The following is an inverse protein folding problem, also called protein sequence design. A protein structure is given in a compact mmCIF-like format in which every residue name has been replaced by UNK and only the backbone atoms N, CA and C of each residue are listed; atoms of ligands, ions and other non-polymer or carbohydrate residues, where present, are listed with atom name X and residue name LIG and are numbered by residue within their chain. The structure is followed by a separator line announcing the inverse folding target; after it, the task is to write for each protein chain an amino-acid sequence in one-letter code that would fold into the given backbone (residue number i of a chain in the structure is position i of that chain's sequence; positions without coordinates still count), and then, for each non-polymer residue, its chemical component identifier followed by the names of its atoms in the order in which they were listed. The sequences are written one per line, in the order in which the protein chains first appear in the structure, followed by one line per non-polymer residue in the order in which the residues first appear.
data_IF_373965073856
#
_entry.id   IF_373965073856
#
_cell.length_a   1.000
_cell.length_b   1.000
_cell.length_c   1.000
_cell.angle_alpha   90.00
_cell.angle_beta   90.00
_cell.angle_gamma   90.00
#
_symmetry.space_group_name_H-M   'P 1'
#
loop_
_entity.id
_entity.type
_entity.pdbx_description
1 polymer ?
#
# COMPACT_ATOMS: atom_id res chain seq x y z
N UNK A 1 41.71 -47.49 -41.58
CA UNK A 1 42.61 -47.33 -40.91
C UNK A 1 42.23 -46.17 -39.78
N UNK A 2 41.63 -46.41 -38.72
CA UNK A 2 40.47 -45.28 -37.94
C UNK A 2 41.42 -44.65 -37.06
N UNK A 3 41.86 -43.58 -36.93
CA UNK A 3 42.60 -42.31 -36.05
C UNK A 3 41.19 -42.54 -34.98
N UNK A 4 41.14 -42.66 -33.67
CA UNK A 4 40.45 -42.16 -32.57
C UNK A 4 41.08 -40.82 -32.38
N UNK A 5 40.48 -39.89 -32.05
CA UNK A 5 40.54 -38.34 -31.65
C UNK A 5 40.54 -38.46 -29.81
N UNK A 6 41.99 -38.15 -29.55
CA UNK A 6 42.35 -38.14 -28.09
C UNK A 6 41.81 -36.93 -27.29
N UNK A 7 40.72 -37.38 -26.42
CA UNK A 7 40.57 -36.08 -25.22
C UNK A 7 41.21 -35.84 -24.48
N UNK A 8 41.92 -34.59 -25.16
CA UNK A 8 42.34 -33.62 -23.94
C UNK A 8 41.74 -32.81 -22.95
N UNK A 9 41.98 -33.50 -21.28
CA UNK A 9 41.19 -32.81 -20.19
C UNK A 9 42.15 -31.86 -19.91
N UNK A 10 41.27 -30.83 -20.11
CA UNK A 10 41.57 -29.65 -19.46
C UNK A 10 41.41 -29.82 -17.97
N UNK A 11 42.81 -29.63 -17.36
CA UNK A 11 42.44 -29.47 -15.55
C UNK A 11 42.64 -27.57 -15.12
N UNK A 12 41.76 -27.37 -14.74
CA UNK A 12 41.64 -25.75 -14.13
C UNK A 12 42.27 -25.91 -12.95
N UNK A 13 42.85 -24.58 -12.79
CA UNK A 13 44.06 -24.66 -11.77
C UNK A 13 42.85 -24.12 -10.41
N UNK A 14 42.79 -24.06 -9.17
CA UNK A 14 41.65 -23.82 -8.38
C UNK A 14 41.32 -22.73 -8.50
N UNK A 15 42.40 -21.79 -8.50
CA UNK A 15 42.32 -20.09 -9.00
C UNK A 15 41.39 -19.74 -9.78
N UNK A 16 41.43 -20.59 -11.08
CA UNK A 16 40.82 -20.52 -12.21
C UNK A 16 38.74 -21.04 -11.67
N UNK A 17 39.29 -21.66 -10.77
CA UNK A 17 37.89 -22.03 -10.29
C UNK A 17 37.04 -20.97 -9.38
N UNK A 18 37.79 -20.38 -8.71
CA UNK A 18 37.17 -19.51 -7.93
C UNK A 18 37.19 -18.11 -8.44
N UNK A 19 37.70 -17.62 -9.66
CA UNK A 19 37.74 -16.46 -10.76
C UNK A 19 36.23 -17.08 -11.61
N UNK A 20 36.15 -17.89 -11.69
CA UNK A 20 34.91 -18.16 -12.74
C UNK A 20 33.89 -17.99 -11.59
N UNK A 21 34.01 -18.32 -10.91
CA UNK A 21 32.07 -18.34 -9.33
C UNK A 21 32.83 -17.12 -9.31
N UNK A 22 33.62 -16.06 -8.82
CA UNK A 22 33.34 -14.84 -8.67
C UNK A 22 32.60 -13.55 -9.55
N UNK A 23 33.04 -14.00 -10.74
CA UNK A 23 32.05 -13.46 -12.12
C UNK A 23 30.86 -13.87 -12.48
N UNK A 24 30.97 -15.37 -12.34
CA UNK A 24 29.28 -15.28 -12.39
C UNK A 24 28.37 -15.07 -10.74
N UNK A 25 29.11 -15.03 -9.68
CA UNK A 25 28.25 -14.00 -8.77
C UNK A 25 27.88 -12.86 -9.33
N UNK A 26 28.68 -11.42 -9.16
CA UNK A 26 29.50 -10.50 -9.74
C UNK A 26 28.11 -10.58 -10.99
N UNK A 27 27.67 -11.09 -12.39
CA UNK A 27 26.98 -10.95 -12.82
C UNK A 27 25.31 -11.45 -12.50
N UNK A 28 25.27 -12.47 -11.61
CA UNK A 28 23.89 -12.64 -10.87
C UNK A 28 23.37 -11.74 -10.04
N UNK A 29 24.18 -10.86 -9.41
CA UNK A 29 24.01 -9.40 -8.58
C UNK A 29 23.71 -8.26 -9.49
N UNK A 30 23.99 -8.27 -10.55
CA UNK A 30 23.48 -7.01 -11.62
C UNK A 30 23.12 -7.54 -12.52
N UNK A 31 22.42 -8.34 -12.86
CA UNK A 31 21.23 -9.10 -13.49
C UNK A 31 19.93 -9.04 -12.20
N UNK A 32 20.00 -9.14 -10.82
CA UNK A 32 19.05 -9.12 -10.01
C UNK A 32 18.47 -8.37 -9.80
N UNK A 33 19.30 -6.98 -9.47
CA UNK A 33 19.77 -5.32 -9.37
C UNK A 33 18.85 -4.81 -10.46
N UNK A 34 19.39 -5.40 -11.52
CA UNK A 34 18.85 -4.70 -12.65
C UNK A 34 17.30 -4.70 -13.31
N UNK A 35 16.88 -5.99 -12.88
CA UNK A 35 15.71 -6.75 -13.00
C UNK A 35 14.82 -6.13 -12.12
N UNK A 36 14.99 -5.90 -10.79
CA UNK A 36 14.38 -5.53 -9.65
C UNK A 36 14.34 -4.17 -9.70
N UNK A 37 15.16 -3.46 -10.34
CA UNK A 37 15.59 -2.20 -10.14
C UNK A 37 14.62 -0.86 -11.39
N UNK A 38 14.36 -2.16 -12.36
CA UNK A 38 13.67 -1.82 -13.71
C UNK A 38 12.06 -1.92 -13.36
N UNK A 39 11.68 -3.04 -13.33
CA UNK A 39 10.44 -3.74 -12.76
C UNK A 39 9.78 -2.84 -11.35
N UNK A 40 10.23 -2.12 -10.92
CA UNK A 40 9.60 -1.35 -9.89
C UNK A 40 9.41 0.46 -10.27
N UNK A 41 9.55 0.53 -11.08
CA UNK A 41 9.28 2.27 -11.90
C UNK A 41 8.84 2.46 -13.16
N UNK A 42 8.40 1.29 -13.88
CA UNK A 42 7.42 1.26 -14.83
C UNK A 42 6.02 0.97 -14.67
N UNK A 43 5.46 1.59 -13.85
CA UNK A 43 4.46 1.95 -13.73
C UNK A 43 3.97 3.01 -14.96
N UNK A 44 3.34 2.57 -16.41
CA UNK A 44 2.89 3.52 -17.19
C UNK A 44 1.82 4.33 -16.56
N UNK A 45 2.40 5.57 -16.51
CA UNK A 45 1.31 6.53 -15.54
C UNK A 45 0.57 6.76 -16.83
N UNK A 46 -0.61 6.20 -17.17
CA UNK A 46 -2.33 6.36 -17.87
C UNK A 46 -1.96 7.75 -18.36
N UNK A 47 -1.86 8.47 -19.55
CA UNK A 47 -1.95 9.98 -19.60
C UNK A 47 -3.68 10.50 -19.63
N UNK A 48 -3.66 10.90 -19.19
CA UNK A 48 -5.17 11.78 -18.24
C UNK A 48 -4.96 11.96 -16.78
N UNK A 49 -4.05 13.17 -16.28
CA UNK A 49 -3.93 13.03 -15.12
C UNK A 49 -5.74 13.14 -14.26
N UNK A 50 -6.12 12.49 -13.28
CA UNK A 50 -7.47 13.10 -12.47
C UNK A 50 -6.44 14.15 -11.74
N UNK A 51 -7.39 15.37 -11.78
CA UNK A 51 -7.45 15.88 -10.81
C UNK A 51 -7.71 15.71 -9.72
N UNK A 52 -7.05 14.72 -8.48
CA UNK A 52 -8.23 14.83 -7.08
C UNK A 52 -6.52 15.46 -6.48
N UNK A 53 -7.42 16.27 -5.80
CA UNK A 53 -7.02 17.02 -4.92
C UNK A 53 -7.68 16.26 -3.87
N UNK A 54 -7.71 15.35 -3.01
CA UNK A 54 -8.32 14.39 -2.43
C UNK A 54 -8.65 15.17 -0.90
N UNK A 55 -7.53 16.10 -0.37
CA UNK A 55 -7.93 17.21 0.34
C UNK A 55 -8.93 18.15 0.30
N UNK A 56 -8.80 18.66 -0.47
CA UNK A 56 -9.30 19.97 -1.19
C UNK A 56 -10.81 19.66 -1.15
N UNK A 57 -11.28 18.62 -1.48
CA UNK A 57 -12.29 17.77 -1.97
C UNK A 57 -13.32 17.23 -0.92
N UNK A 58 -12.46 16.95 0.35
CA UNK A 58 -12.68 16.26 1.89
C UNK A 58 -14.15 16.69 2.35
N UNK A 59 -14.85 15.84 2.51
CA UNK A 59 -15.97 16.19 3.35
C UNK A 59 -15.79 16.11 4.53
N UNK A 60 -16.02 16.94 5.44
CA UNK A 60 -15.67 17.25 6.53
C UNK A 60 -17.40 16.99 7.44
N UNK A 61 -17.25 15.76 8.20
CA UNK A 61 -19.07 15.74 8.17
C UNK A 61 -19.31 15.84 9.90
N UNK A 62 -19.82 16.76 10.49
CA UNK A 62 -19.84 17.20 11.57
C UNK A 62 -18.58 17.26 12.91
N UNK A 63 -17.88 17.44 11.48
CA UNK A 63 -16.33 18.25 12.85
C UNK A 63 -16.19 19.54 13.20
N UNK A 64 -16.01 20.25 14.31
CA UNK A 64 -16.20 21.17 15.00
C UNK A 64 -15.11 22.35 13.79
N UNK A 65 -15.65 23.84 13.75
CA UNK A 65 -14.92 24.26 13.02
C UNK A 65 -13.45 24.28 13.98
N UNK A 66 -13.13 24.75 15.12
CA UNK A 66 -12.21 24.28 15.85
C UNK A 66 -10.90 23.51 16.01
N UNK A 67 -11.47 22.49 14.83
CA UNK A 67 -10.97 20.64 14.49
C UNK A 67 -10.78 21.00 13.55
N UNK A 68 -11.41 21.52 12.89
CA UNK A 68 -11.13 21.35 11.23
C UNK A 68 -9.51 21.42 10.53
N UNK A 69 -8.87 22.23 11.05
CA UNK A 69 -7.16 22.16 10.41
C UNK A 69 -6.68 21.04 11.10
N UNK A 70 -6.77 20.41 12.29
CA UNK A 70 -6.36 19.60 13.13
C UNK A 70 -6.46 18.57 11.69
N UNK A 71 -8.07 18.09 11.48
CA UNK A 71 -8.52 17.01 11.07
C UNK A 71 -8.02 16.98 9.57
N UNK A 72 -7.75 18.45 8.94
CA UNK A 72 -7.27 18.46 7.51
C UNK A 72 -5.98 17.91 7.77
N UNK A 73 -4.99 18.13 8.87
CA UNK A 73 -3.94 17.88 8.87
C UNK A 73 -3.30 16.23 8.79
N UNK A 74 -4.71 16.04 9.62
CA UNK A 74 -4.70 14.18 10.33
C UNK A 74 -4.92 13.24 8.91
N UNK A 75 -5.78 13.99 7.70
CA UNK A 75 -6.17 13.47 6.24
C UNK A 75 -5.24 13.90 5.48
N UNK A 76 -3.79 14.86 5.52
CA UNK A 76 -2.63 14.81 4.84
C UNK A 76 -1.63 13.62 5.25
N UNK A 77 -1.49 13.49 6.69
CA UNK A 77 -1.00 12.25 7.42
C UNK A 77 -1.50 10.80 6.78
N UNK A 78 -2.77 10.71 6.78
CA UNK A 78 -2.93 9.49 6.26
C UNK A 78 -3.01 9.43 4.75
N UNK A 79 -3.08 10.52 3.59
CA UNK A 79 -2.73 10.03 2.25
C UNK A 79 -1.01 10.00 2.52
N UNK A 80 -0.24 10.94 2.49
CA UNK A 80 0.98 10.35 3.08
C UNK A 80 1.82 8.99 3.38
N UNK A 81 0.85 8.33 4.54
CA UNK A 81 1.27 7.26 4.98
C UNK A 81 0.39 5.87 4.13
N UNK A 82 -0.99 5.97 3.58
CA UNK A 82 -1.41 5.22 2.33
C UNK A 82 -1.22 5.83 1.15
N UNK A 83 -0.18 5.41 0.91
CA UNK A 83 0.20 6.29 -0.76
C UNK A 83 -1.06 5.47 -1.80
N UNK A 84 -1.14 4.07 -1.97
CA UNK A 84 -2.17 3.80 -2.53
C UNK A 84 -3.26 4.33 -2.81
N UNK A 85 -3.59 5.42 -1.77
CA UNK A 85 -5.49 5.84 -2.25
C UNK A 85 -4.43 6.72 -2.90
N UNK A 86 -4.17 7.90 -3.17
CA UNK A 86 -3.40 8.84 -4.31
C UNK A 86 -3.29 8.17 -5.80
N UNK A 87 -3.04 6.60 -5.77
CA UNK A 87 -2.76 5.91 -7.07
C UNK A 87 -3.93 5.33 -7.28
N UNK A 88 -4.75 5.28 -6.83
CA UNK A 88 -6.47 4.58 -7.11
C UNK A 88 -7.71 5.51 -6.85
N UNK A 89 -7.31 6.61 -6.09
CA UNK A 89 -8.49 7.60 -6.14
C UNK A 89 -8.06 8.52 -7.20
N UNK A 90 -8.54 8.29 -8.33
CA UNK A 90 -7.86 8.82 -9.69
C UNK A 90 -9.34 9.30 -10.53
N UNK A 91 -10.55 8.78 -9.82
CA UNK A 91 -11.84 8.89 -10.66
C UNK A 91 -12.50 9.95 -10.36
N UNK A 92 -12.12 10.90 -9.36
CA UNK A 92 -13.35 11.38 -8.53
C UNK A 92 -14.08 11.18 -7.49
N UNK A 93 -13.39 10.38 -6.90
CA UNK A 93 -13.47 9.92 -5.74
C UNK A 93 -12.99 11.09 -4.51
N UNK A 94 -13.33 11.01 -3.24
CA UNK A 94 -13.36 11.82 -2.30
C UNK A 94 -13.27 11.20 -1.00
N UNK A 95 -12.33 11.82 -0.16
CA UNK A 95 -12.15 11.58 1.37
C UNK A 95 -13.95 12.28 2.04
N UNK A 96 -14.23 11.32 3.18
CA UNK A 96 -15.23 11.81 3.90
C UNK A 96 -14.41 11.22 5.12
N UNK A 97 -14.70 12.13 6.55
CA UNK A 97 -14.25 12.18 7.64
C UNK A 97 -15.60 12.56 8.12
N UNK A 98 -16.45 11.43 9.13
CA UNK A 98 -17.00 11.50 9.86
C UNK A 98 -16.50 11.77 11.36
N UNK A 99 -16.80 12.94 12.21
CA UNK A 99 -16.12 13.15 13.61
C UNK A 99 -17.39 12.54 14.57
N UNK A 100 -17.03 11.56 15.62
CA UNK A 100 -17.86 11.47 16.51
C UNK A 100 -17.13 11.42 17.76
N UNK A 101 -17.74 13.02 18.08
CA UNK A 101 -17.48 14.00 19.41
C UNK A 101 -17.64 12.93 20.64
N UNK A 102 -17.62 11.67 20.67
CA UNK A 102 -17.64 10.52 22.39
C UNK A 102 -17.40 9.53 22.33
N UNK A 103 -16.62 9.59 21.17
CA UNK A 103 -15.62 8.15 20.64
C UNK A 103 -16.63 7.14 20.47
N UNK A 104 -16.10 5.88 19.92
CA UNK A 104 -16.66 4.67 19.33
C UNK A 104 -16.02 3.72 20.52
N UNK A 105 -16.80 2.72 20.89
CA UNK A 105 -16.12 1.67 21.94
C UNK A 105 -15.29 2.41 22.94
N UNK A 106 -15.85 3.59 23.33
CA UNK A 106 -15.23 3.86 24.91
C UNK A 106 -14.42 5.08 24.53
N UNK A 107 -13.74 4.86 23.67
CA UNK A 107 -12.43 5.96 23.28
C UNK A 107 -12.52 7.28 22.74
N UNK A 108 -11.91 8.21 23.24
CA UNK A 108 -11.83 9.39 22.70
C UNK A 108 -12.21 10.06 21.43
N UNK A 109 -12.98 11.12 21.48
CA UNK A 109 -12.96 11.27 19.76
C UNK A 109 -12.69 10.92 18.57
N UNK A 110 -13.13 9.86 17.88
CA UNK A 110 -12.43 9.49 16.57
C UNK A 110 -13.48 10.31 15.45
N UNK A 111 -12.05 9.34 13.96
CA UNK A 111 -13.34 9.76 13.02
C UNK A 111 -13.22 8.64 12.15
N UNK A 112 -13.61 8.11 11.24
CA UNK A 112 -14.55 7.54 10.53
C UNK A 112 -13.73 7.97 9.16
N UNK A 113 -13.11 7.29 8.39
CA UNK A 113 -12.44 8.11 7.23
C UNK A 113 -12.82 7.12 5.94
N UNK A 114 -13.92 7.16 5.45
CA UNK A 114 -14.34 6.67 4.31
C UNK A 114 -13.53 7.13 3.14
N UNK A 115 -13.82 6.17 2.00
CA UNK A 115 -13.64 6.36 0.59
C UNK A 115 -13.85 5.37 0.21
N UNK A 116 -14.81 5.98 -1.16
CA UNK A 116 -15.88 4.40 -1.99
C UNK A 116 -15.15 5.28 -3.24
N UNK A 117 -14.53 4.36 -3.75
CA UNK A 117 -13.68 3.96 -4.75
C UNK A 117 -14.73 3.59 -6.37
N UNK A 118 -14.21 4.48 -7.69
CA UNK A 118 -14.99 4.16 -8.95
C UNK A 118 -14.77 2.75 -9.14
N UNK A 119 -15.98 2.71 -10.12
CA UNK A 119 -15.32 0.92 -10.96
C UNK A 119 -14.27 0.95 -11.69
N UNK A 120 -13.53 2.52 -12.41
CA UNK A 120 -12.64 2.06 -12.77
C UNK A 120 -11.70 2.05 -12.15
N UNK A 121 -11.27 2.98 -10.80
CA UNK A 121 -10.23 2.71 -9.59
C UNK A 121 -9.95 1.12 -9.14
N UNK A 122 -11.17 0.42 -8.95
CA UNK A 122 -11.36 -0.85 -8.50
C UNK A 122 -10.72 -1.87 -9.63
N UNK A 123 -11.10 -1.79 -11.04
CA UNK A 123 -10.24 -2.38 -11.95
C UNK A 123 -9.10 -2.44 -12.12
N UNK A 124 -8.03 -0.97 -11.42
CA UNK A 124 -7.14 -1.24 -11.01
C UNK A 124 -6.36 -1.87 -10.05
N UNK A 125 -7.44 -2.34 -8.76
CA UNK A 125 -6.99 -3.26 -8.06
C UNK A 125 -6.42 -4.70 -8.17
N UNK A 126 -5.96 -5.29 -7.00
CA UNK A 126 -6.02 -6.82 -7.40
C UNK A 126 -7.29 -7.69 -7.23
N UNK A 127 -7.18 -8.60 -8.16
CA UNK A 127 -8.88 -9.00 -8.12
C UNK A 127 -9.30 -9.18 -7.42
N UNK A 128 -8.62 -9.86 -5.81
CA UNK A 128 -9.43 -10.10 -4.97
C UNK A 128 -9.36 -8.84 -3.97
N UNK A 129 -9.56 -7.68 -4.03
CA UNK A 129 -9.82 -6.27 -3.63
C UNK A 129 -10.84 -6.14 -3.96
N UNK A 130 -11.58 -6.60 -5.48
CA UNK A 130 -12.48 -6.17 -6.34
C UNK A 130 -13.92 -6.75 -5.85
N UNK A 131 -13.64 -8.15 -4.79
CA UNK A 131 -14.90 -8.69 -4.08
C UNK A 131 -15.76 -7.69 -3.29
N UNK A 132 -17.52 -7.92 -3.43
CA UNK A 132 -17.99 -6.86 -2.88
C UNK A 132 -18.49 -7.17 -1.26
N UNK A 133 -17.30 -7.79 -0.96
CA UNK A 133 -16.88 -7.87 0.47
C UNK A 133 -16.33 -6.58 0.77
N UNK A 134 -15.25 -6.01 0.21
CA UNK A 134 -14.63 -5.36 0.89
C UNK A 134 -14.00 -4.30 -0.30
N UNK A 135 -14.60 -4.48 -1.73
CA UNK A 135 -14.02 -3.71 -2.63
C UNK A 135 -14.96 -2.79 -2.64
N UNK A 136 -14.79 -1.41 -3.36
CA UNK A 136 -15.62 -0.16 -3.89
C UNK A 136 -16.05 0.72 -2.32
N UNK A 137 -15.55 0.17 -1.37
CA UNK A 137 -15.13 1.35 0.05
C UNK A 137 -14.43 0.52 1.27
N UNK A 138 -13.83 1.65 0.93
CA UNK A 138 -13.05 1.57 2.41
C UNK A 138 -12.85 2.30 3.60
N UNK A 139 -12.89 1.71 5.04
CA UNK A 139 -13.55 2.65 6.04
C UNK A 139 -12.06 2.27 7.24
N UNK A 140 -11.63 3.53 7.52
CA UNK A 140 -10.34 3.43 8.75
C UNK A 140 -10.94 4.28 9.78
N UNK A 141 -10.66 3.54 10.51
CA UNK A 141 -10.49 4.64 11.83
C UNK A 141 -9.67 5.64 12.55
N UNK A 142 -10.06 6.98 12.69
CA UNK A 142 -8.53 7.82 12.83
C UNK A 142 -8.77 7.89 13.80
N UNK A 143 -7.67 7.96 14.98
CA UNK A 143 -8.01 8.39 16.03
C UNK A 143 -6.36 9.28 15.97
N UNK A 144 -6.66 10.24 16.66
CA UNK A 144 -5.99 11.56 17.39
C UNK A 144 -5.53 11.16 19.10
N UNK A 145 -6.24 10.21 19.87
CA UNK A 145 -5.64 10.14 21.01
C UNK A 145 -4.11 10.41 21.42
N UNK A 146 -3.89 9.70 22.85
CA UNK A 146 -2.47 9.79 23.38
C UNK A 146 -1.54 9.13 22.13
N UNK A 147 -1.96 8.04 21.31
CA UNK A 147 -1.21 7.36 20.50
C UNK A 147 -1.92 7.42 18.78
N UNK A 148 -1.79 8.96 18.40
CA UNK A 148 -2.03 8.90 16.89
C UNK A 148 -2.19 7.49 15.70
N UNK A 149 -3.20 7.73 15.25
CA UNK A 149 -3.14 6.50 14.26
C UNK A 149 -4.14 5.87 13.48
N UNK A 150 -4.20 5.09 12.59
CA UNK A 150 -5.41 4.17 11.95
C UNK A 150 -5.19 2.98 12.58
N UNK A 151 -6.75 2.94 12.22
CA UNK A 151 -7.46 1.41 12.57
C UNK A 151 -8.05 0.65 11.74
N UNK A 152 -7.56 -0.05 11.07
CA UNK A 152 -8.14 -0.75 10.19
C UNK A 152 -8.48 -2.20 10.41
N UNK A 153 -9.33 -2.95 9.50
CA UNK A 153 -10.30 -3.98 10.33
C UNK A 153 -10.58 -5.13 8.90
N UNK A 154 -9.96 -4.37 7.87
CA UNK A 154 -10.25 -5.33 5.97
C UNK A 154 -9.19 -4.69 5.34
N UNK A 155 -9.49 -6.01 4.25
CA UNK A 155 -7.97 -6.47 3.47
C UNK A 155 -7.95 -4.80 2.53
N UNK A 156 -8.80 -4.45 2.16
CA UNK A 156 -8.92 -2.96 0.90
C UNK A 156 -8.04 -1.89 2.08
N UNK A 157 -8.44 -1.79 3.48
CA UNK A 157 -7.65 -0.36 4.06
C UNK A 157 -6.15 -0.87 4.21
N UNK A 158 -5.72 -2.10 4.87
CA UNK A 158 -4.41 -2.47 4.84
C UNK A 158 -3.51 -2.27 3.26
N UNK A 159 -4.23 -2.74 2.92
CA UNK A 159 -3.27 -2.97 0.95
C UNK A 159 -3.32 -1.47 0.58
N UNK A 160 -4.12 -0.42 0.61
CA UNK A 160 -3.61 0.97 0.54
C UNK A 160 -3.09 1.94 1.36
N UNK A 161 -2.79 0.72 2.65
CA UNK A 161 -1.82 1.65 3.48
C UNK A 161 -0.37 0.88 3.26
N UNK A 162 -0.25 0.41 2.28
CA UNK A 162 0.47 -0.91 1.95
C UNK A 162 1.17 -2.05 3.17
N UNK A 163 -0.17 -2.20 3.63
CA UNK A 163 0.42 -3.60 4.84
C UNK A 163 0.48 -4.67 4.13
N UNK A 164 0.80 -5.44 4.74
CA UNK A 164 0.67 -6.81 3.91
C UNK A 164 -0.54 -7.57 4.31
N UNK A 165 -1.25 -7.72 2.77
CA UNK A 165 -2.21 -8.78 2.72
C UNK A 165 -1.55 -9.75 1.80
N UNK A 166 -2.77 -11.30 2.30
CA UNK A 166 -2.32 -12.47 2.39
C UNK A 166 -2.20 -12.54 0.44
N UNK A 167 -1.67 -12.91 -0.21
CA UNK A 167 -1.65 -13.15 -2.13
C UNK A 167 -3.09 -14.06 -2.57
N UNK A 168 -3.32 -14.80 -1.01
CA UNK A 168 -4.46 -15.64 -1.69
C UNK A 168 -5.92 -14.85 -1.45
N UNK A 169 -6.04 -14.10 -0.41
CA UNK A 169 -6.91 -12.56 -0.36
C UNK A 169 -6.86 -12.28 -2.03
N UNK A 170 -5.54 -11.51 -2.11
CA UNK A 170 -5.40 -10.89 -3.36
C UNK A 170 -5.74 -11.15 -4.61
N UNK A 171 -5.65 -12.50 -4.61
CA UNK A 171 -6.02 -12.93 -6.41
C UNK A 171 -7.43 -13.94 -5.63
N UNK A 172 -7.77 -13.59 -5.03
CA UNK A 172 -9.43 -14.03 -4.61
C UNK A 172 -9.40 -15.67 -4.92
N UNK A 173 -8.15 -16.39 -3.94
CA UNK A 173 -8.24 -17.83 -3.83
C UNK A 173 -8.74 -17.81 -2.27
N UNK A 174 -8.78 -16.88 -1.60
CA UNK A 174 -9.35 -16.58 0.04
C UNK A 174 -10.46 -16.29 -0.32
N UNK A 175 -11.45 -16.17 0.69
CA UNK A 175 -12.33 -14.90 1.03
C UNK A 175 -12.75 -14.64 2.51
N UNK A 176 -12.19 -15.57 3.60
CA UNK A 176 -12.79 -15.62 4.84
C UNK A 176 -11.13 -14.52 5.05
N UNK A 177 -11.53 -13.54 6.03
CA UNK A 177 -10.51 -12.76 6.40
C UNK A 177 -10.67 -12.61 8.22
N UNK A 178 -9.50 -12.64 8.92
CA UNK A 178 -9.52 -12.86 10.60
C UNK A 178 -9.43 -11.08 10.66
N UNK A 179 -10.69 -10.62 10.98
CA UNK A 179 -10.80 -9.69 11.62
C UNK A 179 -10.16 -8.85 12.79
N UNK A 180 -9.20 -8.85 12.28
CA UNK A 180 -7.97 -8.26 13.46
C UNK A 180 -8.04 -6.72 13.29
N UNK A 181 -7.83 -5.89 14.39
CA UNK A 181 -7.81 -4.29 14.07
C UNK A 181 -5.74 -4.25 14.11
N UNK A 182 -5.87 -4.01 12.64
CA UNK A 182 -4.50 -3.47 12.52
C UNK A 182 -3.86 -1.84 13.15
N UNK A 183 -3.59 -1.49 13.60
CA UNK A 183 -3.17 -0.28 14.08
C UNK A 183 -1.71 0.45 13.34
N UNK A 184 -1.91 1.48 12.75
CA UNK A 184 -0.76 2.16 12.02
C UNK A 184 -0.01 3.65 12.67
N UNK A 185 0.94 3.86 13.08
CA UNK A 185 1.12 5.21 13.48
C UNK A 185 1.39 6.03 13.26
N UNK A 186 0.66 7.11 13.06
CA UNK A 186 0.54 8.86 12.55
C UNK A 186 1.52 9.47 13.02
N UNK A 187 2.68 9.33 13.63
CA UNK A 187 3.77 10.31 14.12
C UNK A 187 3.30 12.04 14.22
N UNK A 188 3.22 12.49 12.68
CA UNK A 188 3.10 13.90 12.16
C UNK A 188 1.51 14.51 12.84
N UNK A 189 0.20 13.77 13.19
CA UNK A 189 -0.70 14.03 14.16
C UNK A 189 -0.41 14.54 15.26
N UNK A 190 -0.56 15.56 15.82
CA UNK A 190 -0.24 15.84 17.26
C UNK A 190 -1.42 15.09 18.23
N UNK A 191 -0.98 14.53 19.37
CA UNK A 191 -2.01 13.94 20.38
C UNK A 191 -2.58 14.70 20.70
N UNK A 192 -4.09 13.94 20.96
CA UNK A 192 -4.98 14.77 21.83
C UNK A 192 -5.78 16.32 20.95
N UNK A 193 -5.28 16.04 19.54
CA UNK A 193 -5.62 17.28 18.91
C UNK A 193 -7.21 17.41 18.33
N UNK A 194 -8.01 16.34 18.40
CA UNK A 194 -9.56 16.40 18.09
C UNK A 194 -9.98 15.28 19.24
#
# INVERSE_FOLDING_TARGET
MNSRPTKTKISLTKKQIVQAILVWIAVGVTIYFGFFHENSLKGDAVPGSPRTNLLETAVLSQVPKSKEAAVKAALSAVLEKCNNISIYAQHGERLKAFYYPHGWERTPAHIDLEIDFTRESLKAMPQGLRDPQWGGHAEMGLSAGANPGLIMETPLPEWLCGYPVDEDILSSAARDWDMKKVFVPLPAVPPNSF
#
